data_IF_790710577408
#
_entry.id   IF_790710577408
#
_cell.length_a   1.000
_cell.length_b   1.000
_cell.length_c   1.000
_cell.angle_alpha   90.00
_cell.angle_beta   90.00
_cell.angle_gamma   90.00
#
_symmetry.space_group_name_H-M   'P 1'
#
loop_
_entity.id
_entity.type
_entity.pdbx_description
1 polymer ?
#
# COMPACT_ATOMS: atom_id res chain seq x y z
N UNK A 1 -15.16 8.89 9.55
CA UNK A 1 -15.51 9.47 8.03
C UNK A 1 -13.71 9.55 7.25
N UNK A 2 -13.67 8.73 6.20
CA UNK A 2 -12.70 8.63 5.41
C UNK A 2 -12.94 9.95 4.37
N UNK A 3 -11.91 10.79 4.18
CA UNK A 3 -12.28 11.89 3.43
C UNK A 3 -11.31 11.88 2.62
N UNK A 4 -11.95 10.66 1.76
CA UNK A 4 -11.39 10.11 0.13
C UNK A 4 -12.61 10.09 -0.29
N UNK A 5 -12.47 10.57 -2.05
CA UNK A 5 -13.41 10.03 -2.88
C UNK A 5 -13.23 8.80 -3.23
N UNK A 6 -13.41 7.72 -3.60
CA UNK A 6 -13.86 6.46 -3.64
C UNK A 6 -14.03 6.05 -4.82
N UNK A 7 -13.51 5.61 -6.27
CA UNK A 7 -14.45 5.50 -7.52
C UNK A 7 -13.68 3.50 -8.02
N UNK A 8 -13.74 3.51 -9.18
CA UNK A 8 -13.89 2.25 -9.92
C UNK A 8 -13.04 3.26 -11.12
N UNK A 9 -12.09 2.34 -11.37
CA UNK A 9 -11.10 2.34 -12.69
C UNK A 9 -10.93 1.35 -13.60
N UNK A 10 -11.02 1.40 -14.68
CA UNK A 10 -10.81 -0.15 -15.34
C UNK A 10 -8.99 -0.01 -15.93
N UNK A 11 -9.22 -1.41 -16.20
CA UNK A 11 -7.48 -1.54 -16.35
C UNK A 11 -7.26 -3.06 -17.10
N UNK A 12 -6.88 -2.89 -17.90
CA UNK A 12 -7.95 -3.88 -19.14
C UNK A 12 -8.83 -4.95 -19.39
N UNK A 13 -8.71 -5.82 -18.83
CA UNK A 13 -10.34 -6.38 -18.48
C UNK A 13 -10.77 -6.45 -17.03
N UNK A 14 -10.07 -5.70 -16.37
CA UNK A 14 -10.48 -5.63 -14.75
C UNK A 14 -11.36 -4.20 -14.42
N UNK A 15 -12.19 -4.44 -13.45
CA UNK A 15 -12.11 -2.93 -12.86
C UNK A 15 -11.65 -3.04 -11.51
N UNK A 16 -11.09 -1.82 -11.12
CA UNK A 16 -10.09 -1.94 -9.78
C UNK A 16 -10.72 -0.52 -8.83
N UNK A 17 -10.99 -1.52 -7.30
CA UNK A 17 -10.95 0.36 -7.19
C UNK A 17 -10.21 1.58 -6.93
N UNK A 18 -10.48 2.77 -6.76
CA UNK A 18 -9.21 3.75 -6.53
C UNK A 18 -9.89 4.91 -5.85
N UNK A 19 -8.94 5.69 -5.25
CA UNK A 19 -9.31 7.00 -4.44
C UNK A 19 -8.65 7.85 -5.02
N UNK A 20 -9.49 9.35 -4.26
CA UNK A 20 -9.15 10.81 -5.16
C UNK A 20 -8.33 11.15 -3.55
N UNK A 21 -7.05 11.39 -3.29
CA UNK A 21 -6.67 12.53 -2.10
C UNK A 21 -6.13 13.75 -2.71
N UNK A 22 -7.52 14.81 -2.03
CA UNK A 22 -7.21 16.43 -2.39
C UNK A 22 -5.51 16.96 -1.65
N UNK A 23 -5.40 16.04 -1.01
CA UNK A 23 -4.15 17.01 0.10
C UNK A 23 -5.20 17.38 1.46
N UNK A 24 -6.12 17.77 1.32
CA UNK A 24 -7.11 18.53 2.11
C UNK A 24 -7.30 17.60 3.52
N UNK A 25 -7.33 16.30 3.29
CA UNK A 25 -7.68 15.47 4.56
C UNK A 25 -6.49 14.63 5.06
N UNK A 26 -5.67 14.20 6.43
CA UNK A 26 -4.89 13.21 6.14
C UNK A 26 -5.53 12.24 7.27
N UNK A 27 -6.59 12.16 7.04
CA UNK A 27 -7.75 11.09 7.40
C UNK A 27 -6.83 9.46 8.06
N UNK A 28 -6.48 9.38 6.93
CA UNK A 28 -6.08 7.90 6.82
C UNK A 28 -4.76 7.85 6.42
N UNK A 29 -3.40 7.30 6.75
CA UNK A 29 -2.40 6.90 6.72
C UNK A 29 -2.09 6.01 4.87
N UNK A 30 -3.10 4.92 4.79
CA UNK A 30 -2.37 4.66 3.18
C UNK A 30 -3.11 4.95 2.35
N UNK A 31 -3.91 6.33 2.02
CA UNK A 31 -4.19 7.35 1.46
C UNK A 31 -3.12 8.70 1.31
N UNK A 32 -2.07 9.25 2.66
CA UNK A 32 -1.99 10.22 2.42
C UNK A 32 -0.33 9.68 3.04
N UNK A 33 0.26 10.44 2.02
CA UNK A 33 2.14 9.77 2.50
C UNK A 33 2.45 11.26 3.64
N UNK A 34 2.13 12.77 3.32
CA UNK A 34 2.43 12.71 4.55
C UNK A 34 1.68 12.34 6.36
N UNK A 35 0.63 12.21 6.45
CA UNK A 35 0.20 10.98 7.63
C UNK A 35 1.16 10.09 7.37
N UNK A 36 1.58 8.75 6.49
CA UNK A 36 2.38 7.40 6.96
C UNK A 36 3.66 8.08 7.01
N UNK A 37 4.39 9.21 6.01
CA UNK A 37 5.66 9.33 6.61
C UNK A 37 6.08 10.17 8.07
N UNK A 38 4.87 11.33 8.20
CA UNK A 38 5.43 12.58 9.60
C UNK A 38 4.39 11.67 10.58
N UNK A 39 3.20 11.55 10.71
CA UNK A 39 2.11 11.23 11.99
C UNK A 39 2.55 9.43 12.33
N UNK A 40 2.60 8.85 11.32
CA UNK A 40 2.51 7.46 11.48
C UNK A 40 4.36 7.10 11.92
N UNK A 41 4.63 7.98 11.35
CA UNK A 41 6.61 7.85 11.28
C UNK A 41 6.75 8.46 12.68
N UNK A 42 6.13 9.67 13.44
CA UNK A 42 6.26 9.83 14.94
C UNK A 42 5.31 9.23 15.58
N UNK A 43 4.36 8.15 15.67
CA UNK A 43 3.99 7.64 16.90
C UNK A 43 5.03 6.12 16.85
N UNK A 44 5.44 5.82 15.84
CA UNK A 44 6.65 4.27 15.54
C UNK A 44 7.67 4.76 16.36
N UNK A 45 8.29 5.83 16.40
CA UNK A 45 9.68 6.43 16.83
C UNK A 45 8.94 6.24 18.64
N UNK A 46 7.43 6.75 18.97
CA UNK A 46 7.53 6.18 20.53
C UNK A 46 7.05 5.07 20.91
N UNK A 47 7.13 3.90 20.14
CA UNK A 47 7.13 2.74 20.18
C UNK A 47 8.60 1.79 20.41
N UNK A 48 9.38 2.87 19.18
CA UNK A 48 11.28 2.47 19.14
C UNK A 48 11.79 2.54 20.08
N UNK A 49 11.74 3.54 20.64
CA UNK A 49 12.48 3.86 22.16
C UNK A 49 12.11 4.55 22.60
N UNK A 50 12.61 4.27 24.39
CA UNK A 50 12.29 5.06 25.37
C UNK A 50 13.32 6.07 25.82
N UNK A 51 14.48 6.01 25.03
CA UNK A 51 15.07 7.27 25.11
C UNK A 51 14.41 8.49 24.43
N UNK A 52 14.41 9.38 25.22
CA UNK A 52 13.22 11.23 25.14
C UNK A 52 14.18 11.78 24.45
N UNK A 53 15.71 11.99 24.22
CA UNK A 53 16.77 12.24 23.27
C UNK A 53 16.55 11.97 21.69
N UNK A 54 16.58 10.87 21.90
CA UNK A 54 16.29 10.21 20.73
C UNK A 54 15.15 10.57 20.11
N UNK A 55 14.12 10.52 20.70
CA UNK A 55 12.49 10.78 20.29
C UNK A 55 12.48 11.99 20.30
N UNK A 56 13.11 12.77 20.68
CA UNK A 56 13.06 14.25 19.96
C UNK A 56 14.25 14.52 19.36
N UNK A 57 15.11 14.10 19.02
CA UNK A 57 15.31 14.08 17.71
C UNK A 57 14.79 13.64 16.24
N UNK A 58 14.16 12.62 16.46
CA UNK A 58 13.41 11.70 15.75
C UNK A 58 12.41 12.49 15.31
N UNK A 59 11.62 13.10 16.42
CA UNK A 59 10.55 14.15 16.08
C UNK A 59 10.97 15.38 15.30
N UNK A 60 12.04 15.77 15.91
CA UNK A 60 12.93 16.95 15.04
C UNK A 60 12.81 16.76 13.13
N UNK A 61 13.70 15.44 12.85
CA UNK A 61 13.99 15.28 11.99
C UNK A 61 12.38 15.43 11.11
N UNK A 62 11.54 14.24 11.67
CA UNK A 62 10.46 14.19 10.81
C UNK A 62 9.36 15.71 10.92
N UNK A 63 9.55 16.53 11.74
CA UNK A 63 8.99 18.15 11.46
C UNK A 63 10.18 18.62 10.60
N UNK A 64 11.53 18.47 10.36
CA UNK A 64 11.83 19.36 9.02
C UNK A 64 11.85 18.69 7.69
N UNK A 65 11.50 17.49 7.64
CA UNK A 65 10.70 16.90 6.35
C UNK A 65 9.62 17.33 6.31
N UNK A 66 8.92 18.03 7.28
CA UNK A 66 7.23 18.29 6.70
C UNK A 66 6.90 19.20 5.47
N UNK A 67 8.12 20.39 5.12
CA UNK A 67 7.47 21.40 4.47
C UNK A 67 8.19 20.83 3.03
N UNK A 68 8.71 19.92 3.26
CA UNK A 68 9.86 19.04 1.60
C UNK A 68 8.39 18.38 1.29
N UNK A 69 8.05 17.38 2.31
CA UNK A 69 6.96 16.58 1.69
C UNK A 69 5.73 17.39 1.59
N UNK A 70 5.12 18.55 1.53
CA UNK A 70 4.07 19.06 1.34
C UNK A 70 4.00 20.30 0.14
N UNK A 71 5.50 20.34 -0.13
CA UNK A 71 5.78 21.37 -1.41
C UNK A 71 6.11 19.95 -2.56
N UNK A 72 6.36 19.00 -2.58
CA UNK A 72 6.22 17.80 -2.83
C UNK A 72 4.86 17.43 -4.12
N UNK A 73 3.78 18.02 -3.21
CA UNK A 73 2.19 17.45 -3.72
C UNK A 73 2.15 15.97 -4.06
N UNK A 74 2.94 15.50 -3.21
CA UNK A 74 2.58 13.49 -2.72
C UNK A 74 1.23 13.55 -2.34
N UNK A 75 0.51 14.38 -1.47
CA UNK A 75 -0.82 14.11 -1.30
C UNK A 75 -1.81 14.27 -1.83
N UNK A 76 -1.48 15.02 -3.24
CA UNK A 76 -2.86 15.27 -4.65
C UNK A 76 -2.33 14.02 -5.18
N UNK A 77 -3.03 13.04 -4.91
CA UNK A 77 -2.63 11.84 -5.60
C UNK A 77 -4.20 10.79 -6.17
N UNK A 78 -4.11 9.90 -7.00
CA UNK A 78 -5.08 9.00 -7.06
C UNK A 78 -4.39 7.80 -7.08
N UNK A 79 -4.66 6.88 -6.24
CA UNK A 79 -4.24 5.53 -6.03
C UNK A 79 -5.32 4.66 -6.57
N UNK A 80 -4.40 4.01 -7.30
CA UNK A 80 -4.91 2.97 -8.51
C UNK A 80 -4.93 1.68 -7.27
N UNK A 81 -6.01 0.92 -7.84
CA UNK A 81 -6.11 -0.49 -7.30
C UNK A 81 -6.38 -0.32 -5.70
N UNK A 82 -6.74 0.64 -5.06
CA UNK A 82 -6.61 1.29 -3.50
C UNK A 82 -7.80 0.42 -2.81
N UNK A 83 -7.85 -0.67 -2.25
CA UNK A 83 -8.77 -1.50 -1.55
C UNK A 83 -9.11 -1.11 0.25
N UNK A 84 -8.24 0.35 0.70
CA UNK A 84 -8.20 0.49 1.44
C UNK A 84 -7.49 -0.55 2.64
N UNK A 85 -6.90 -0.97 1.84
CA UNK A 85 -5.93 -2.28 3.05
C UNK A 85 -4.56 -2.01 2.78
N UNK A 86 -3.92 -2.62 3.50
CA UNK A 86 -2.58 -2.27 3.87
C UNK A 86 -1.59 -3.05 2.51
N UNK A 87 -1.91 -4.27 2.47
CA UNK A 87 -1.59 -4.67 1.02
C UNK A 87 -2.46 -5.18 -0.02
N UNK A 88 -2.74 -4.52 -1.13
CA UNK A 88 -3.33 -4.86 -2.32
C UNK A 88 -2.93 -5.78 -2.95
N UNK A 89 -4.08 -6.65 -3.46
CA UNK A 89 -3.92 -7.92 -4.60
C UNK A 89 -4.19 -7.22 -5.84
N UNK A 90 -2.70 -7.48 -6.56
CA UNK A 90 -3.00 -6.80 -8.10
C UNK A 90 -3.98 -7.84 -9.08
N UNK A 91 -4.35 -7.37 -9.29
CA UNK A 91 -5.70 -8.30 -10.77
C UNK A 91 -4.54 -8.63 -11.92
N UNK A 92 -4.52 -10.26 -12.06
CA UNK A 92 -3.84 -10.58 -13.34
C UNK A 92 -3.69 -10.12 -14.59
N UNK A 93 -2.99 -9.17 -15.25
CA UNK A 93 -3.11 -8.04 -16.37
C UNK A 93 -1.82 -7.80 -16.74
N UNK A 94 -1.24 -7.58 -17.67
CA UNK A 94 -0.85 -7.18 -18.67
C UNK A 94 -0.16 -6.00 -18.34
N UNK A 95 1.54 -5.36 -17.94
CA UNK A 95 1.50 -4.10 -17.53
C UNK A 95 1.42 -2.52 -18.55
N UNK A 96 1.32 -3.21 -19.54
CA UNK A 96 0.74 -1.92 -20.67
C UNK A 96 -0.92 -1.59 -20.11
N UNK A 97 -1.69 -2.72 -19.98
CA UNK A 97 -2.73 -1.68 -18.79
C UNK A 97 -2.66 -1.06 -17.82
N UNK A 98 -1.88 -1.02 -16.97
CA UNK A 98 -1.46 -0.38 -15.94
C UNK A 98 -0.98 1.24 -16.28
N UNK A 99 -0.18 1.29 -17.25
CA UNK A 99 0.36 2.46 -18.21
C UNK A 99 -0.81 3.14 -18.40
N UNK A 100 -1.89 2.48 -19.92
CA UNK A 100 -3.29 3.24 -19.82
C UNK A 100 -3.74 3.84 -18.99
N UNK A 101 -3.83 3.07 -18.04
CA UNK A 101 -4.44 3.46 -16.48
C UNK A 101 -4.00 4.93 -15.77
N UNK A 102 -2.78 4.51 -15.87
CA UNK A 102 -1.78 5.81 -15.05
C UNK A 102 -2.10 6.90 -16.43
N UNK A 103 -1.47 7.20 -17.46
CA UNK A 103 -2.31 8.17 -18.76
C UNK A 103 -3.64 8.46 -18.29
N UNK A 104 -4.65 7.65 -18.20
CA UNK A 104 -6.18 7.85 -18.00
C UNK A 104 -6.81 8.65 -16.88
N UNK A 105 -5.72 8.84 -16.06
CA UNK A 105 -5.79 8.86 -14.76
C UNK A 105 -4.90 10.31 -15.00
N UNK A 106 -3.95 10.67 -15.06
CA UNK A 106 -3.16 11.67 -15.20
C UNK A 106 -3.91 12.81 -16.29
N UNK A 107 -4.49 12.50 -17.18
CA UNK A 107 -5.64 13.05 -18.24
C UNK A 107 -6.60 13.70 -17.53
N UNK A 108 -7.35 12.96 -16.68
CA UNK A 108 -8.84 13.03 -16.27
C UNK A 108 -8.39 13.89 -14.84
N UNK A 109 -7.92 14.05 -14.11
CA UNK A 109 -7.31 14.40 -13.05
C UNK A 109 -5.63 15.36 -12.87
N UNK A 110 -5.75 16.16 -13.55
CA UNK A 110 -4.51 17.10 -14.31
C UNK A 110 -3.96 17.75 -13.01
N UNK A 111 -2.31 17.21 -12.64
CA UNK A 111 -2.15 17.65 -11.63
C UNK A 111 -2.36 16.99 -9.96
N UNK A 112 -2.52 15.86 -10.30
CA UNK A 112 -2.69 14.89 -9.22
C UNK A 112 -1.65 12.92 -10.14
N UNK A 113 -1.18 13.18 -8.71
CA UNK A 113 0.27 12.42 -8.86
C UNK A 113 -0.58 10.70 -8.99
N UNK A 114 -0.80 9.94 -9.99
CA UNK A 114 -1.34 8.19 -10.09
C UNK A 114 -0.23 7.78 -9.29
N UNK A 115 -0.72 6.21 -8.32
CA UNK A 115 -0.19 5.79 -7.54
C UNK A 115 -0.53 4.59 -7.79
N UNK A 116 0.00 3.59 -8.26
CA UNK A 116 -0.58 2.14 -7.68
C UNK A 116 0.70 1.55 -6.62
N UNK A 117 0.28 0.81 -5.66
CA UNK A 117 0.83 0.42 -4.24
C UNK A 117 0.56 -1.11 -4.36
N UNK A 118 1.48 -1.69 -3.44
CA UNK A 118 1.67 -3.13 -3.13
C UNK A 118 2.81 -4.00 -4.35
N UNK A 119 2.87 -3.50 -5.36
CA UNK A 119 3.83 -4.04 -6.58
C UNK A 119 5.15 -4.20 -5.84
N UNK A 120 5.52 -5.49 -5.99
CA UNK A 120 6.53 -6.41 -5.56
C UNK A 120 7.49 -7.32 -6.50
N UNK A 121 8.87 -7.83 -6.09
CA UNK A 121 9.88 -8.56 -6.91
C UNK A 121 8.84 -9.85 -7.26
N UNK A 122 8.83 -10.82 -6.27
CA UNK A 122 8.50 -11.74 -5.82
C UNK A 122 7.02 -11.75 -7.83
N UNK A 123 5.98 -11.03 -7.39
CA UNK A 123 4.69 -11.53 -7.67
C UNK A 123 4.71 -10.64 -8.99
N UNK A 124 5.14 -9.50 -8.84
CA UNK A 124 5.14 -8.58 -10.34
C UNK A 124 6.18 -7.65 -10.82
N UNK A 125 7.32 -8.68 -10.97
CA UNK A 125 8.56 -8.13 -11.74
C UNK A 125 8.41 -7.98 -13.26
N UNK A 126 7.42 -8.39 -13.88
CA UNK A 126 6.75 -7.99 -15.31
C UNK A 126 6.56 -6.22 -15.30
N UNK A 127 5.93 -6.24 -14.57
CA UNK A 127 5.22 -5.02 -14.08
C UNK A 127 5.94 -3.82 -13.76
N UNK A 128 7.28 -4.10 -12.74
CA UNK A 128 8.57 -3.56 -12.02
C UNK A 128 9.08 -2.99 -13.26
N UNK A 129 9.52 -4.02 -14.03
CA UNK A 129 10.77 -4.08 -15.35
C UNK A 129 9.87 -2.74 -16.41
N UNK A 130 8.80 -3.56 -17.32
CA UNK A 130 8.06 -2.20 -17.67
C UNK A 130 7.89 -0.71 -17.18
N UNK A 131 7.54 -0.91 -15.87
CA UNK A 131 7.63 0.48 -14.82
C UNK A 131 8.90 1.70 -14.73
N UNK A 132 9.76 0.75 -14.81
CA UNK A 132 11.66 1.41 -14.81
C UNK A 132 11.80 1.72 -16.34
N UNK A 133 11.46 1.04 -17.50
CA UNK A 133 11.70 1.05 -18.98
C UNK A 133 11.32 2.48 -19.26
N UNK A 134 9.70 2.47 -19.00
CA UNK A 134 8.83 3.53 -19.12
C UNK A 134 9.31 5.18 -18.09
N UNK A 135 9.94 4.93 -17.08
CA UNK A 135 10.50 5.94 -16.67
C UNK A 135 9.63 6.34 -15.42
N UNK A 136 8.70 5.53 -14.98
CA UNK A 136 7.78 5.96 -13.48
C UNK A 136 8.68 5.16 -12.67
N UNK A 137 8.70 6.32 -11.47
CA UNK A 137 9.27 6.71 -10.10
C UNK A 137 9.00 5.37 -9.00
N UNK A 138 9.76 4.31 -8.87
CA UNK A 138 9.60 3.55 -7.91
C UNK A 138 9.92 3.64 -6.81
N UNK A 139 9.59 3.88 -5.56
CA UNK A 139 9.61 4.37 -3.90
C UNK A 139 9.37 2.82 -3.09
N UNK A 140 10.88 1.90 -2.59
CA UNK A 140 10.58 1.75 -1.73
C UNK A 140 9.96 1.79 -0.58
N UNK A 141 9.21 0.93 -0.05
CA UNK A 141 8.00 1.22 1.20
C UNK A 141 8.09 0.71 2.32
N UNK A 142 8.25 -0.72 1.83
CA UNK A 142 8.40 -1.34 3.13
C UNK A 142 9.13 -2.74 2.65
N UNK A 143 9.51 -3.93 3.23
CA UNK A 143 9.75 -5.55 3.36
C UNK A 143 8.81 -5.79 3.39
N UNK A 144 8.77 -6.79 2.36
CA UNK A 144 7.25 -7.88 2.49
C UNK A 144 7.95 -9.34 2.60
N UNK A 145 7.32 -10.21 3.20
CA UNK A 145 7.74 -11.74 3.47
C UNK A 145 6.60 -12.28 2.51
N UNK A 146 7.27 -13.29 1.36
CA UNK A 146 6.28 -14.09 0.58
C UNK A 146 6.91 -15.71 1.09
N UNK A 147 5.89 -16.47 1.09
CA UNK A 147 5.82 -17.75 1.50
C UNK A 147 5.31 -18.55 0.17
N UNK A 148 5.88 -19.71 -0.77
CA UNK A 148 5.77 -19.84 -1.33
C UNK A 148 5.11 -21.67 -0.80
N UNK A 149 3.59 -21.96 -0.43
CA UNK A 149 3.28 -23.20 -0.43
C UNK A 149 3.60 -24.17 -1.14
N UNK A 150 3.88 -24.22 -2.40
CA UNK A 150 4.59 -25.16 -3.20
C UNK A 150 5.83 -25.78 -2.76
N UNK A 151 6.79 -24.97 -2.37
CA UNK A 151 7.84 -25.55 -2.10
C UNK A 151 8.05 -25.53 -0.12
N UNK A 152 6.80 -24.92 0.40
CA UNK A 152 7.32 -24.93 1.59
C UNK A 152 6.28 -25.55 2.07
N UNK A 153 6.78 -26.91 2.76
CA UNK A 153 5.96 -28.10 3.37
C UNK A 153 5.68 -27.70 4.79
N UNK A 154 4.37 -27.70 5.43
CA UNK A 154 4.33 -27.54 6.97
C UNK A 154 4.01 -26.47 7.26
N UNK A 155 3.71 -25.88 8.48
CA UNK A 155 3.21 -24.64 9.24
C UNK A 155 4.65 -24.20 9.81
N UNK A 156 4.70 -22.73 10.15
CA UNK A 156 5.80 -22.50 10.67
C UNK A 156 4.77 -22.15 12.04
N UNK A 157 6.14 -21.74 13.14
CA UNK A 157 6.31 -21.97 14.36
C UNK A 157 4.44 -20.60 14.68
N UNK A 158 4.77 -19.48 13.95
CA UNK A 158 3.81 -18.66 14.03
C UNK A 158 2.38 -18.83 13.42
N UNK A 159 2.26 -19.91 12.80
CA UNK A 159 1.23 -19.59 12.14
C UNK A 159 0.65 -21.21 12.55
N UNK A 160 1.05 -22.48 13.46
CA UNK A 160 0.83 -23.51 14.30
C UNK A 160 0.20 -22.87 15.61
N UNK A 161 0.53 -21.27 15.89
CA UNK A 161 0.06 -20.56 16.91
C UNK A 161 -1.13 -19.75 16.87
N UNK A 162 -1.57 -19.35 15.34
CA UNK A 162 -2.69 -18.66 14.86
C UNK A 162 -3.62 -19.58 14.78
N UNK A 163 -3.25 -21.23 14.09
CA UNK A 163 -4.30 -22.06 13.85
C UNK A 163 -4.42 -22.58 15.30
N UNK A 164 -4.15 -22.66 16.46
CA UNK A 164 -4.43 -22.93 17.52
C UNK A 164 -5.02 -21.89 18.30
N UNK A 165 -5.43 -20.19 17.85
CA UNK A 165 -5.74 -19.39 18.65
C UNK A 165 -6.92 -19.34 18.00
N UNK A 166 -7.28 -19.88 16.36
CA UNK A 166 -8.52 -20.25 15.49
C UNK A 166 -9.21 -21.06 15.77
N UNK A 167 -8.60 -22.28 16.52
CA UNK A 167 -9.48 -23.03 17.17
C UNK A 167 -10.21 -22.89 17.89
N UNK A 168 -9.20 -22.48 19.30
CA UNK A 168 -10.07 -22.06 20.12
C UNK A 168 -11.09 -21.14 20.84
N UNK A 169 -10.94 -19.93 19.13
CA UNK A 169 -11.83 -18.48 19.68
C UNK A 169 -13.24 -18.90 19.37
N UNK A 170 -14.35 -18.06 19.66
CA UNK A 170 -15.46 -17.87 19.45
C UNK A 170 -15.90 -17.97 17.54
N UNK A 171 -15.09 -17.62 16.90
CA UNK A 171 -15.28 -17.75 15.73
C UNK A 171 -15.92 -19.06 15.29
N UNK A 172 -17.48 -18.96 14.26
CA UNK A 172 -17.28 -19.74 13.30
C UNK A 172 -16.58 -19.80 12.31
N UNK A 173 -15.84 -21.04 12.56
CA UNK A 173 -15.61 -21.91 10.79
C UNK A 173 -15.96 -21.74 9.97
N UNK A 174 -16.54 -20.52 9.25
CA UNK A 174 -17.17 -20.76 7.73
C UNK A 174 -16.41 -21.45 6.75
N UNK A 175 -16.97 -22.71 6.54
CA UNK A 175 -16.32 -23.57 5.94
C UNK A 175 -16.18 -22.59 4.08
N UNK A 176 -15.24 -22.14 4.05
CA UNK A 176 -15.09 -21.40 2.23
C UNK A 176 -15.10 -22.33 1.64
N UNK A 177 -15.63 -22.09 -0.10
CA UNK A 177 -15.00 -23.52 -0.66
C UNK A 177 -13.37 -24.03 -0.84
N UNK A 178 -14.00 -25.65 -0.77
CA UNK A 178 -11.95 -26.21 -0.41
C UNK A 178 -11.63 -25.60 -2.17
N UNK A 179 -10.42 -24.83 -1.92
CA UNK A 179 -9.34 -24.54 -2.63
C UNK A 179 -9.23 -25.79 -3.35
N UNK A 180 -9.31 -26.17 -4.57
CA UNK A 180 -8.63 -27.69 -5.37
C UNK A 180 -7.14 -27.80 -5.27
N UNK A 181 -6.45 -28.95 -4.95
CA UNK A 181 -5.10 -29.37 -5.11
C UNK A 181 -4.71 -28.44 -6.04
#
# INVERSE_FOLDING_TARGET
NLAAEVFTLPVGAWTVPASLNTGISRTCYINSPSRAFLDYGAEELDRLTENRLARLAGRGALAGLSPLIAASGMDRQVQLNNWLVATNILPPTDPENWLAAFDNVSATYPGFIPVLRSVNTAAHSAILNTFRREGLTLLPIRKIFTRDYAVTRGWTTDEAKDAKLLAKGPFPQRSGPSIPP
#
